data_IF_234388504067
#
_entry.id   IF_234388504067
#
_cell.length_a   1.000
_cell.length_b   1.000
_cell.length_c   1.000
_cell.angle_alpha   90.00
_cell.angle_beta   90.00
_cell.angle_gamma   90.00
#
_symmetry.space_group_name_H-M   'P 1'
#
loop_
_entity.id
_entity.type
_entity.pdbx_description
1 polymer ?
#
# COMPACT_ATOMS: atom_id res chain seq x y z
N UNK A 1 -12.53 -10.96 17.14
CA UNK A 1 -14.24 -11.19 17.20
C UNK A 1 -14.23 -9.64 17.62
N UNK A 2 -14.79 -9.77 19.07
CA UNK A 2 -14.97 -8.00 20.39
C UNK A 2 -13.86 -6.97 19.51
N UNK A 3 -12.83 -7.27 20.09
CA UNK A 3 -11.39 -6.29 19.90
C UNK A 3 -11.49 -5.49 18.27
N UNK A 4 -11.64 -6.28 17.39
CA UNK A 4 -11.21 -6.19 15.97
C UNK A 4 -12.97 -5.17 15.44
N UNK A 5 -14.00 -5.71 16.09
CA UNK A 5 -15.33 -4.91 16.43
C UNK A 5 -15.19 -4.09 16.74
N UNK A 6 -14.82 -3.49 17.79
CA UNK A 6 -14.21 -2.43 18.39
C UNK A 6 -13.74 -1.03 17.61
N UNK A 7 -12.44 -1.74 17.21
CA UNK A 7 -11.31 -1.17 15.94
C UNK A 7 -12.19 -0.96 15.10
N UNK A 8 -13.23 -1.43 14.60
CA UNK A 8 -13.93 -1.03 13.17
C UNK A 8 -15.11 0.21 13.72
N UNK A 9 -15.25 -0.10 13.97
CA UNK A 9 -16.43 1.32 14.73
C UNK A 9 -15.69 2.18 15.09
N UNK A 10 -14.12 2.21 15.82
CA UNK A 10 -13.67 3.22 16.51
C UNK A 10 -12.73 4.11 15.50
N UNK A 11 -12.29 3.61 13.83
CA UNK A 11 -11.66 3.82 13.07
C UNK A 11 -12.46 4.96 12.25
N UNK A 12 -12.23 6.22 12.64
CA UNK A 12 -12.75 7.35 11.55
C UNK A 12 -12.48 6.91 10.31
N UNK A 13 -13.09 6.75 9.17
CA UNK A 13 -13.15 6.17 8.03
C UNK A 13 -14.29 7.16 6.82
N UNK A 14 -14.01 7.63 5.76
CA UNK A 14 -14.86 8.08 4.76
C UNK A 14 -15.66 6.92 4.29
N UNK A 15 -17.08 7.23 4.38
CA UNK A 15 -18.22 6.51 3.78
C UNK A 15 -17.64 5.47 2.63
N UNK A 16 -16.99 6.46 1.65
CA UNK A 16 -16.67 5.41 0.42
C UNK A 16 -15.53 4.27 0.38
N UNK A 17 -14.75 4.55 1.63
CA UNK A 17 -13.06 3.74 2.06
C UNK A 17 -14.16 3.09 2.27
N UNK A 18 -14.86 3.10 3.88
CA UNK A 18 -16.17 1.97 4.48
C UNK A 18 -16.36 0.80 3.77
N UNK A 19 -17.04 1.50 2.63
CA UNK A 19 -17.83 0.87 1.71
C UNK A 19 -16.90 -0.47 0.94
N UNK A 20 -15.42 -0.14 0.62
CA UNK A 20 -14.51 -0.34 -0.07
C UNK A 20 -13.81 -1.53 0.56
N UNK A 21 -14.34 -1.49 2.68
CA UNK A 21 -13.61 -3.21 2.73
C UNK A 21 -12.39 -1.99 3.71
N UNK A 22 -11.44 -1.06 3.16
CA UNK A 22 -10.53 -0.35 3.73
C UNK A 22 -9.99 -0.65 4.99
N UNK A 23 -11.24 -0.59 6.36
CA UNK A 23 -11.07 -0.55 7.65
C UNK A 23 -10.60 -1.82 7.96
N UNK A 24 -11.47 -3.28 6.95
CA UNK A 24 -11.40 -4.58 7.42
C UNK A 24 -10.44 -5.14 7.24
N UNK A 25 -9.91 -4.58 6.02
CA UNK A 25 -8.41 -4.63 5.85
C UNK A 25 -6.76 -4.72 6.37
N UNK A 26 -7.12 -3.29 7.22
CA UNK A 26 -6.50 -3.07 8.27
C UNK A 26 -6.40 -3.89 9.18
N UNK A 27 -7.43 -4.00 9.68
CA UNK A 27 -7.67 -5.00 10.71
C UNK A 27 -7.64 -6.45 10.53
N UNK A 28 -7.55 -7.04 9.70
CA UNK A 28 -7.49 -8.23 9.25
C UNK A 28 -5.92 -8.08 9.23
N UNK A 29 -5.22 -7.33 8.64
CA UNK A 29 -3.77 -7.19 8.46
C UNK A 29 -3.01 -7.01 9.66
N UNK A 30 -3.73 -6.50 10.58
CA UNK A 30 -3.27 -6.47 12.36
C UNK A 30 -2.98 -7.78 12.91
N UNK A 31 -4.16 -8.75 12.64
CA UNK A 31 -4.57 -9.78 13.40
C UNK A 31 -3.54 -10.62 12.84
N UNK A 32 -3.50 -10.84 11.45
CA UNK A 32 -2.32 -11.42 11.14
C UNK A 32 -0.94 -10.93 11.39
N UNK A 33 -0.85 -10.13 11.73
CA UNK A 33 0.61 -9.90 12.40
C UNK A 33 1.21 -10.21 13.47
N UNK A 34 -0.19 -10.14 14.13
CA UNK A 34 0.02 -10.77 15.92
C UNK A 34 0.31 -12.04 15.73
N UNK A 35 -0.37 -13.29 14.69
CA UNK A 35 0.08 -14.51 14.44
C UNK A 35 1.45 -14.87 13.73
N UNK A 36 1.20 -14.16 12.89
CA UNK A 36 3.01 -14.50 11.73
C UNK A 36 4.11 -13.43 12.23
N UNK A 37 4.39 -12.68 13.56
CA UNK A 37 5.27 -11.51 13.83
C UNK A 37 6.65 -12.13 13.52
N UNK A 38 6.71 -13.67 14.23
CA UNK A 38 8.23 -14.30 13.61
C UNK A 38 8.46 -14.68 12.35
N UNK A 39 7.30 -14.79 11.66
CA UNK A 39 7.86 -15.34 10.27
C UNK A 39 7.70 -14.10 9.17
N UNK A 40 7.37 -12.61 10.11
CA UNK A 40 7.50 -11.33 9.19
C UNK A 40 8.32 -10.67 9.31
N UNK A 41 9.09 -11.18 11.07
CA UNK A 41 10.07 -10.53 11.40
C UNK A 41 11.65 -10.44 10.18
N UNK A 42 12.20 -11.07 9.30
CA UNK A 42 13.13 -10.88 8.26
C UNK A 42 12.15 -9.74 6.85
N UNK A 43 11.22 -9.82 6.46
CA UNK A 43 10.49 -8.73 5.77
C UNK A 43 10.81 -7.53 6.35
N UNK A 44 9.97 -7.21 7.83
CA UNK A 44 10.19 -5.89 8.28
C UNK A 44 12.02 -5.60 8.56
N UNK A 45 12.57 -6.06 9.19
CA UNK A 45 14.22 -5.99 9.25
C UNK A 45 14.87 -5.68 7.64
N UNK A 46 14.31 -6.53 6.62
CA UNK A 46 14.86 -6.14 5.34
C UNK A 46 14.44 -5.00 4.76
N UNK A 47 12.70 -4.62 4.75
CA UNK A 47 12.05 -3.30 4.62
C UNK A 47 12.61 -2.46 5.03
N UNK A 48 12.80 -2.46 6.24
CA UNK A 48 13.56 -0.76 7.33
C UNK A 48 15.01 -0.53 7.06
N UNK A 49 15.80 -1.72 6.43
CA UNK A 49 16.77 -2.00 6.00
C UNK A 49 17.08 -0.99 4.68
N UNK A 50 16.56 -1.59 3.61
CA UNK A 50 16.72 -0.86 2.43
C UNK A 50 15.80 0.39 2.32
N UNK A 51 14.99 0.91 3.14
CA UNK A 51 14.43 2.30 3.36
C UNK A 51 15.48 3.35 3.83
N UNK A 52 16.59 3.08 5.08
CA UNK A 52 18.05 3.44 5.32
C UNK A 52 18.45 4.13 4.77
N UNK A 53 19.13 2.69 3.66
CA UNK A 53 19.78 3.17 2.40
C UNK A 53 19.34 3.64 1.70
N UNK A 54 18.05 3.15 1.18
CA UNK A 54 18.15 4.68 0.11
C UNK A 54 17.71 5.66 0.72
N UNK A 55 17.47 5.94 2.06
CA UNK A 55 17.49 7.19 2.73
C UNK A 55 19.04 8.02 2.78
N UNK A 56 19.73 7.00 3.19
CA UNK A 56 20.89 7.46 3.07
C UNK A 56 21.60 8.38 1.93
N UNK A 57 20.80 8.25 0.57
CA UNK A 57 21.71 8.68 -0.45
C UNK A 57 20.84 10.05 -0.76
N UNK A 58 19.60 9.93 0.15
CA UNK A 58 19.35 11.66 -0.13
C UNK A 58 20.19 13.03 0.29
N UNK A 59 19.86 13.61 -0.64
CA UNK A 59 20.91 14.76 -0.63
C UNK A 59 20.58 15.78 0.73
N UNK A 60 19.83 16.17 0.94
CA UNK A 60 18.95 16.46 1.62
C UNK A 60 18.30 15.72 2.88
N UNK A 61 17.72 16.61 4.04
CA UNK A 61 17.59 16.31 5.44
C UNK A 61 16.26 16.84 5.95
N UNK A 62 15.55 17.99 4.72
CA UNK A 62 14.22 18.16 5.36
C UNK A 62 13.03 17.83 5.28
N UNK A 63 12.66 17.27 4.16
CA UNK A 63 11.02 16.27 4.15
C UNK A 63 11.42 15.00 3.36
N UNK A 64 11.26 13.82 4.85
CA UNK A 64 10.98 12.60 3.84
C UNK A 64 9.39 11.78 3.80
N UNK A 65 9.37 11.60 3.13
CA UNK A 65 7.91 11.25 2.65
C UNK A 65 7.54 9.47 2.63
N UNK A 66 7.09 9.05 3.50
CA UNK A 66 6.27 7.70 3.26
C UNK A 66 5.03 7.22 3.15
N UNK A 67 5.05 6.86 1.65
CA UNK A 67 3.43 6.04 1.20
C UNK A 67 3.75 4.83 1.38
N UNK A 68 2.15 4.51 1.95
CA UNK A 68 1.55 3.14 2.76
C UNK A 68 2.38 3.01 3.96
N UNK A 69 2.32 4.13 4.81
CA UNK A 69 3.06 3.76 5.91
C UNK A 69 2.15 3.01 7.09
N UNK A 70 1.06 3.00 6.79
CA UNK A 70 0.20 1.49 7.58
C UNK A 70 0.35 1.95 8.92
N UNK A 71 0.72 0.42 9.63
CA UNK A 71 0.88 0.26 10.79
C UNK A 71 2.66 0.43 11.31
N UNK A 72 3.08 0.87 10.55
CA UNK A 72 4.63 1.16 11.17
C UNK A 72 5.45 0.29 11.29
N UNK A 73 5.35 -0.55 10.98
CA UNK A 73 5.88 -1.76 11.13
C UNK A 73 6.84 -2.26 10.70
N UNK A 74 7.65 -2.17 9.86
CA UNK A 74 8.58 -1.84 8.57
C UNK A 74 8.97 -0.29 8.25
N UNK A 75 8.44 0.32 8.74
CA UNK A 75 9.04 1.62 8.49
C UNK A 75 10.07 2.21 9.69
N UNK A 76 11.00 2.53 9.54
CA UNK A 76 11.68 2.68 10.61
C UNK A 76 12.35 4.39 10.73
N UNK A 77 10.51 4.80 11.59
CA UNK A 77 10.23 5.87 11.85
C UNK A 77 11.27 6.69 12.96
N UNK A 78 12.01 5.62 13.60
CA UNK A 78 13.28 6.45 14.94
C UNK A 78 13.87 7.43 14.42
N UNK A 79 14.64 6.44 13.08
CA UNK A 79 16.05 6.88 12.22
C UNK A 79 15.02 7.83 11.28
N UNK A 80 14.59 7.67 10.60
CA UNK A 80 14.05 8.79 9.37
C UNK A 80 13.53 9.88 10.36
N UNK A 81 13.07 10.21 11.60
CA UNK A 81 12.67 11.22 12.45
C UNK A 81 13.96 11.82 12.85
N UNK A 82 15.08 11.41 13.58
CA UNK A 82 15.95 11.67 13.59
C UNK A 82 16.72 12.51 12.48
N UNK A 83 17.01 11.98 11.63
CA UNK A 83 17.69 12.44 10.06
C UNK A 83 16.99 13.11 9.70
N UNK A 84 15.46 13.51 9.20
CA UNK A 84 15.05 14.93 8.40
C UNK A 84 13.97 15.52 9.55
N UNK A 85 13.82 17.39 9.03
CA UNK A 85 13.50 18.20 10.44
C UNK A 85 11.74 17.72 9.84
N UNK A 86 11.45 16.85 9.09
CA UNK A 86 10.07 16.95 8.67
C UNK A 86 10.03 15.52 8.21
N UNK A 87 8.83 14.36 9.08
CA UNK A 87 8.71 13.08 8.53
C UNK A 87 7.12 13.27 8.04
N UNK A 88 6.77 12.81 6.99
CA UNK A 88 5.35 13.05 6.42
C UNK A 88 4.88 11.40 6.33
N UNK A 89 3.99 10.93 6.93
CA UNK A 89 3.44 9.53 7.23
C UNK A 89 1.78 9.42 6.52
N UNK A 90 1.73 8.85 5.10
CA UNK A 90 1.03 8.99 4.56
C UNK A 90 0.30 7.69 4.27
N UNK A 91 -0.68 7.25 4.19
CA UNK A 91 -1.83 5.83 4.40
C UNK A 91 -2.94 6.42 3.84
N UNK A 92 -4.20 5.50 3.69
CA UNK A 92 -5.07 5.50 2.95
C UNK A 92 -5.98 5.99 4.71
N UNK A 93 -5.72 5.31 5.29
CA UNK A 93 -5.85 5.39 6.88
C UNK A 93 -5.05 4.81 7.87
N UNK A 94 -5.33 5.40 8.71
CA UNK A 94 -3.88 5.58 10.18
C UNK A 94 -5.04 5.03 11.37
N UNK A 95 -4.87 3.40 11.83
CA UNK A 95 -5.72 3.55 12.93
C UNK A 95 -5.49 4.50 14.13
N UNK A 96 -6.00 4.67 15.39
CA UNK A 96 -5.65 5.68 16.27
C UNK A 96 -4.70 4.77 17.46
N UNK A 97 -4.02 4.44 17.71
CA UNK A 97 -2.85 3.79 18.10
C UNK A 97 -1.52 3.82 17.87
N UNK A 98 -1.57 3.64 15.91
CA UNK A 98 -0.16 3.93 14.82
C UNK A 98 -0.51 5.56 15.21
N UNK A 99 -1.67 6.49 15.22
CA UNK A 99 -0.69 7.99 15.53
C UNK A 99 -0.38 8.22 16.87
N UNK A 100 -1.14 7.30 18.07
CA UNK A 100 -0.58 7.53 19.11
C UNK A 100 1.02 7.26 19.26
N UNK A 101 1.17 6.15 18.81
CA UNK A 101 2.82 5.41 18.57
C UNK A 101 3.70 6.60 18.66
N UNK A 102 3.28 7.09 17.67
CA UNK A 102 4.18 8.55 16.77
C UNK A 102 4.16 9.58 17.21
N UNK A 103 3.27 9.70 18.50
CA UNK A 103 3.49 11.24 18.97
C UNK A 103 4.65 11.75 20.28
N UNK A 104 5.50 10.62 19.71
CA UNK A 104 6.65 10.68 20.97
C UNK A 104 7.64 12.05 20.23
N UNK A 105 7.47 11.52 18.53
CA UNK A 105 7.79 12.11 17.31
C UNK A 105 7.53 13.48 16.75
N UNK A 106 7.95 14.62 17.65
CA UNK A 106 7.30 16.25 17.61
C UNK A 106 7.28 16.30 15.95
N UNK A 107 8.15 15.51 15.06
CA UNK A 107 8.53 16.17 13.67
C UNK A 107 7.91 15.99 12.47
N UNK A 108 6.59 14.39 13.51
CA UNK A 108 5.99 13.64 12.37
C UNK A 108 4.52 13.82 12.25
N UNK A 109 4.19 14.04 10.71
CA UNK A 109 2.86 14.50 10.49
C UNK A 109 2.25 13.20 9.98
N UNK A 110 0.89 13.28 10.00
CA UNK A 110 0.35 11.91 9.40
C UNK A 110 -0.60 12.75 8.12
N UNK A 111 -0.99 11.87 7.10
CA UNK A 111 -2.10 12.45 6.08
C UNK A 111 -2.62 11.17 5.30
N UNK A 112 -4.12 11.46 5.56
CA UNK A 112 -4.96 10.27 4.84
C UNK A 112 -5.17 10.84 3.61
N UNK A 113 -4.62 10.10 2.88
CA UNK A 113 -4.66 10.29 1.34
C UNK A 113 -4.79 9.25 0.60
N UNK A 114 -5.72 9.37 -0.06
CA UNK A 114 -5.62 8.01 -1.54
C UNK A 114 -4.50 8.77 -2.66
N UNK A 115 -3.62 8.44 -2.73
CA UNK A 115 -2.50 8.61 -3.78
C UNK A 115 -2.65 9.10 -4.71
N UNK A 116 -4.16 7.82 -5.52
CA UNK A 116 -4.33 7.49 -6.58
C UNK A 116 -5.54 8.67 -6.67
N UNK A 117 -6.39 8.69 -6.03
CA UNK A 117 -7.64 9.68 -6.13
C UNK A 117 -8.76 8.55 -6.57
N UNK A 118 -8.41 7.12 -7.04
CA UNK A 118 -9.86 7.03 -7.32
C UNK A 118 -10.72 5.97 -6.91
N UNK A 119 -10.66 5.89 -5.33
CA UNK A 119 -11.63 5.34 -4.72
C UNK A 119 -13.05 5.79 -4.47
N UNK A 120 -13.19 7.40 -4.44
CA UNK A 120 -14.04 8.55 -4.22
C UNK A 120 -14.71 8.58 -5.95
N UNK A 121 -13.82 8.64 -6.89
CA UNK A 121 -14.55 8.23 -8.20
C UNK A 121 -15.48 6.89 -8.74
N UNK A 122 -14.71 6.16 -8.10
CA UNK A 122 -15.42 4.66 -7.88
C UNK A 122 -16.55 4.31 -7.42
N UNK A 123 -16.64 4.92 -6.45
CA UNK A 123 -17.65 4.51 -5.07
C UNK A 123 -18.76 5.34 -5.91
N UNK A 124 -18.91 6.83 -6.72
CA UNK A 124 -19.67 7.82 -7.29
C UNK A 124 -19.76 7.23 -8.12
N UNK A 125 -19.44 6.82 -9.31
CA UNK A 125 -19.48 6.52 -10.85
C UNK A 125 -20.64 4.97 -10.21
N UNK A 126 -20.24 3.80 -9.18
CA UNK A 126 -20.85 2.75 -9.02
C UNK A 126 -22.54 3.24 -8.20
N UNK A 127 -22.66 4.56 -7.67
CA UNK A 127 -23.66 5.12 -7.13
C UNK A 127 -24.64 5.34 -8.22
N UNK A 128 -23.68 5.76 -9.33
CA UNK A 128 -24.51 6.70 -10.45
C UNK A 128 -25.19 5.66 -11.09
N UNK A 129 -24.67 4.39 -11.05
CA UNK A 129 -24.87 3.61 -12.07
C UNK A 129 -25.75 2.78 -11.59
N UNK A 130 -26.03 2.15 -10.23
CA UNK A 130 -27.02 1.65 -9.64
C UNK A 130 -28.49 3.06 -9.46
N UNK A 131 -28.29 3.67 -9.60
CA UNK A 131 -29.33 4.98 -9.83
C UNK A 131 -30.22 4.84 -11.57
N UNK A 132 -29.85 4.39 -11.95
CA UNK A 132 -29.85 3.92 -13.89
C UNK A 132 -29.61 5.49 -14.03
N UNK A 133 -28.31 6.49 -13.55
CA UNK A 133 -28.75 7.70 -14.16
C UNK A 133 -26.88 7.71 -14.84
N UNK A 134 -26.35 6.35 -15.28
CA UNK A 134 -24.94 6.14 -15.58
C UNK A 134 -24.86 5.16 -17.06
N UNK A 135 -23.78 5.67 -17.73
CA UNK A 135 -23.13 4.79 -18.89
C UNK A 135 -22.14 4.14 -17.75
N UNK A 136 -21.31 2.93 -18.82
CA UNK A 136 -20.29 2.56 -17.76
C UNK A 136 -19.06 3.73 -18.36
N UNK A 137 -18.68 4.53 -16.84
CA UNK A 137 -17.51 5.47 -16.88
C UNK A 137 -16.60 5.11 -17.79
N UNK A 138 -15.69 5.30 -18.43
CA UNK A 138 -14.49 5.32 -18.62
C UNK A 138 -13.36 5.64 -17.45
N UNK A 139 -12.03 5.19 -17.25
CA UNK A 139 -11.50 5.11 -16.61
C UNK A 139 -10.98 6.40 -16.12
N UNK A 140 -11.27 6.85 -14.71
CA UNK A 140 -10.93 8.33 -14.59
C UNK A 140 -9.49 8.83 -14.76
N UNK A 141 -9.63 10.24 -15.58
CA UNK A 141 -8.16 11.13 -15.69
C UNK A 141 -7.68 11.15 -14.56
N UNK A 142 -6.48 10.18 -14.58
CA UNK A 142 -5.39 10.45 -13.41
C UNK A 142 -4.78 12.01 -13.76
N UNK A 143 -4.97 13.04 -13.04
CA UNK A 143 -4.24 13.97 -12.83
C UNK A 143 -3.62 14.31 -11.70
N UNK A 144 -2.47 14.22 -12.40
CA UNK A 144 -1.69 13.81 -10.83
C UNK A 144 -1.66 15.50 -10.22
N UNK A 145 -1.66 15.60 -9.25
CA UNK A 145 -1.36 17.06 -8.54
C UNK A 145 0.09 16.63 -7.69
N UNK A 146 1.41 17.57 -7.85
CA UNK A 146 2.32 17.07 -7.35
C UNK A 146 2.39 16.75 -5.83
N UNK A 147 3.24 15.59 -5.41
CA UNK A 147 2.81 15.14 -4.25
C UNK A 147 2.96 16.18 -3.34
N UNK A 148 4.26 16.84 -2.68
CA UNK A 148 5.24 18.24 -2.55
C UNK A 148 3.70 19.35 -2.27
N UNK A 149 2.81 19.64 -3.62
CA UNK A 149 1.51 20.66 -3.57
C UNK A 149 0.57 19.68 -2.79
N UNK A 150 0.57 18.57 -2.80
CA UNK A 150 -0.98 17.93 -2.20
C UNK A 150 -0.72 17.89 -0.18
N UNK A 151 0.58 17.37 -0.04
CA UNK A 151 1.33 17.86 1.39
C UNK A 151 1.49 19.15 1.82
N UNK A 152 1.57 20.12 0.84
CA UNK A 152 1.79 21.75 1.52
C UNK A 152 3.12 21.69 1.99
N UNK A 153 4.09 20.96 1.46
CA UNK A 153 5.50 20.91 1.24
C UNK A 153 6.19 21.98 -0.05
N UNK A 154 7.50 22.40 0.14
CA UNK A 154 8.21 22.80 -0.92
C UNK A 154 8.88 21.92 -1.72
N UNK A 155 9.37 20.67 -1.70
CA UNK A 155 10.38 19.78 -1.75
C UNK A 155 10.01 18.72 -0.91
N UNK A 156 10.61 17.11 -1.44
CA UNK A 156 10.25 16.11 -0.76
C UNK A 156 12.30 15.58 -0.99
N UNK A 157 12.59 15.59 0.15
CA UNK A 157 14.34 15.04 -0.53
C UNK A 157 14.49 13.69 -0.25
N UNK A 158 13.47 13.08 0.24
CA UNK A 158 13.65 11.50 0.47
C UNK A 158 11.69 11.16 0.38
N UNK A 159 11.45 10.22 -0.91
CA UNK A 159 10.45 9.30 -0.59
C UNK A 159 10.30 8.30 -0.97
N UNK A 160 9.72 7.19 0.04
CA UNK A 160 9.36 6.19 -0.14
C UNK A 160 8.24 5.33 0.03
N UNK A 161 8.06 4.47 -1.07
CA UNK A 161 6.70 4.13 -1.35
C UNK A 161 6.66 2.50 -0.89
N UNK A 162 6.28 1.96 0.38
CA UNK A 162 6.53 0.67 1.49
C UNK A 162 4.82 0.39 0.84
N UNK A 163 5.03 -1.28 0.07
CA UNK A 163 4.31 -2.10 -0.43
C UNK A 163 2.91 -1.82 -0.91
N UNK A 164 2.66 -0.18 -0.93
CA UNK A 164 1.82 0.36 -1.69
C UNK A 164 1.44 0.25 -2.96
N UNK A 165 2.10 -0.07 -3.98
CA UNK A 165 2.19 -0.57 -5.45
C UNK A 165 0.96 -1.70 -5.81
N UNK A 166 1.64 -2.73 -5.34
CA UNK A 166 0.52 -4.27 -5.30
C UNK A 166 -0.73 -3.68 -5.23
N UNK A 167 -1.32 -3.02 -4.01
CA UNK A 167 -1.90 -2.80 -3.77
C UNK A 167 -3.28 -2.06 -3.88
N UNK A 168 -2.80 -0.97 -4.66
CA UNK A 168 -3.41 0.08 -5.08
C UNK A 168 -4.68 -0.03 -5.80
N UNK A 169 -4.87 -1.36 -6.55
CA UNK A 169 -5.76 -1.52 -7.89
C UNK A 169 -6.74 -2.69 -6.39
N UNK A 170 -6.06 -3.34 -5.62
CA UNK A 170 -6.72 -4.06 -5.01
C UNK A 170 -8.32 -4.45 -4.55
N UNK A 171 -8.79 -2.68 -3.51
CA UNK A 171 -9.82 -3.18 -2.96
C UNK A 171 -10.62 -1.92 -4.30
N UNK A 172 -10.02 -1.09 -4.83
CA UNK A 172 -11.13 -0.55 -5.77
C UNK A 172 -11.72 -1.26 -6.85
N UNK A 173 -10.94 -2.02 -7.31
CA UNK A 173 -11.24 -3.12 -8.10
C UNK A 173 -11.99 -3.91 -8.08
N UNK A 174 -11.90 -4.42 -6.56
CA UNK A 174 -13.23 -5.57 -6.12
C UNK A 174 -14.20 -5.17 -6.01
N UNK A 175 -14.07 -3.67 -5.24
CA UNK A 175 -15.56 -3.16 -5.22
C UNK A 175 -16.69 -2.97 -6.31
N UNK A 176 -15.45 -2.11 -7.64
CA UNK A 176 -16.03 -2.06 -8.84
C UNK A 176 -16.73 -3.52 -9.66
N UNK A 177 -15.91 -4.42 -9.43
CA UNK A 177 -16.25 -6.07 -10.22
C UNK A 177 -17.49 -6.37 -9.35
N UNK A 178 -17.73 -6.19 -7.80
CA UNK A 178 -18.88 -7.12 -7.11
C UNK A 178 -19.77 -6.17 -7.72
N UNK A 179 -20.67 -4.56 -8.06
CA UNK A 179 -20.81 -3.55 -8.28
C UNK A 179 -21.61 -3.37 -9.60
N UNK A 180 -20.46 -3.69 -10.78
CA UNK A 180 -20.20 -3.42 -11.88
C UNK A 180 -20.07 -4.57 -12.77
N UNK A 181 -20.56 -6.04 -13.16
CA UNK A 181 -20.01 -7.16 -13.98
C UNK A 181 -20.06 -6.78 -14.66
N UNK A 182 -20.43 -5.08 -15.75
CA UNK A 182 -20.46 -4.88 -16.84
C UNK A 182 -18.67 -4.96 -17.78
N UNK A 183 -17.51 -5.05 -16.56
CA UNK A 183 -15.95 -4.78 -16.97
C UNK A 183 -16.01 -6.29 -16.94
N UNK A 184 -15.23 -6.30 -18.56
CA UNK A 184 -14.03 -7.77 -17.99
C UNK A 184 -13.05 -7.61 -17.24
N UNK A 185 -12.40 -9.29 -17.39
CA UNK A 185 -10.99 -9.32 -16.70
C UNK A 185 -10.15 -8.54 -17.46
N UNK A 186 -10.01 -7.96 -18.89
CA UNK A 186 -8.66 -7.49 -19.35
C UNK A 186 -9.13 -5.77 -18.98
N UNK A 187 -9.94 -5.67 -19.06
CA UNK A 187 -10.46 -4.19 -18.20
C UNK A 187 -10.02 -4.05 -17.07
N UNK A 188 -10.06 -4.95 -16.31
CA UNK A 188 -9.78 -4.76 -14.84
C UNK A 188 -8.10 -4.53 -15.09
N UNK A 189 -7.39 -5.44 -15.70
CA UNK A 189 -6.25 -5.62 -15.83
C UNK A 189 -5.64 -4.62 -16.50
N UNK A 190 -6.32 -3.73 -17.67
CA UNK A 190 -5.60 -2.17 -17.82
C UNK A 190 -6.10 -1.31 -16.74
N UNK A 191 -6.61 -0.74 -15.87
CA UNK A 191 -7.25 -0.28 -15.09
C UNK A 191 -5.96 -0.31 -14.33
N UNK A 192 -5.79 -1.44 -13.51
CA UNK A 192 -4.54 -2.00 -12.84
C UNK A 192 -3.25 -1.79 -13.55
N UNK A 193 -2.85 -1.73 -14.87
CA UNK A 193 -1.60 -0.95 -15.22
C UNK A 193 -1.57 0.36 -15.09
N UNK A 194 -2.29 0.93 -15.75
CA UNK A 194 -2.77 2.46 -15.34
C UNK A 194 -2.45 3.35 -13.97
N UNK A 195 -3.03 2.47 -13.00
CA UNK A 195 -2.68 2.93 -11.36
C UNK A 195 -1.02 2.31 -11.12
N UNK A 196 -0.87 1.23 -11.88
CA UNK A 196 1.05 1.08 -11.24
C UNK A 196 1.90 2.16 -12.56
N UNK A 197 1.42 2.63 -13.20
CA UNK A 197 2.16 3.61 -14.13
C UNK A 197 2.14 4.50 -13.75
N UNK A 198 1.14 4.93 -13.69
CA UNK A 198 0.52 6.68 -12.84
C UNK A 198 1.47 6.90 -11.42
N UNK A 199 1.46 5.84 -10.49
CA UNK A 199 2.16 5.45 -9.12
C UNK A 199 3.61 5.32 -9.41
N UNK A 200 4.00 5.02 -10.14
CA UNK A 200 5.53 5.35 -10.59
C UNK A 200 5.88 6.30 -11.48
N UNK A 201 5.33 7.10 -12.24
CA UNK A 201 5.39 8.36 -12.41
C UNK A 201 5.39 9.22 -11.82
N UNK A 202 4.85 9.10 -10.55
CA UNK A 202 4.72 10.16 -9.45
C UNK A 202 5.39 9.89 -8.41
N UNK A 203 5.59 9.18 -8.37
CA UNK A 203 6.62 8.75 -7.51
C UNK A 203 8.71 9.61 -8.06
N UNK A 204 8.82 8.88 -9.39
CA UNK A 204 9.84 9.88 -9.75
C UNK A 204 9.98 11.27 -10.33
N UNK A 205 8.69 11.71 -10.33
CA UNK A 205 8.47 13.40 -10.68
C UNK A 205 8.52 13.84 -8.89
N UNK A 206 8.12 13.18 -8.13
CA UNK A 206 8.08 13.81 -6.91
C UNK A 206 9.48 14.12 -6.11
N UNK A 207 10.58 12.94 -6.31
CA UNK A 207 11.90 13.00 -5.39
C UNK A 207 12.87 12.62 -6.25
N UNK A 208 14.32 12.97 -6.16
CA UNK A 208 15.40 12.53 -6.76
C UNK A 208 15.81 11.33 -6.21
N UNK A 209 15.52 11.20 -4.59
CA UNK A 209 15.80 9.83 -3.75
C UNK A 209 14.41 9.43 -3.59
N UNK A 210 14.07 8.13 -4.38
CA UNK A 210 12.99 7.08 -4.28
C UNK A 210 13.72 5.75 -3.75
N UNK A 211 12.80 5.83 -2.82
CA UNK A 211 12.50 4.06 -2.09
C UNK A 211 11.47 3.69 -2.46
N UNK A 212 11.35 2.46 -3.65
CA UNK A 212 10.02 1.57 -3.99
C UNK A 212 10.09 0.04 -3.40
N UNK A 213 9.81 -0.15 -2.60
CA UNK A 213 9.20 -1.39 -2.04
C UNK A 213 7.78 -2.51 -2.11
N UNK A 214 8.11 -3.31 -3.11
CA UNK A 214 6.87 -3.65 -3.33
C UNK A 214 6.68 -5.36 -3.75
N UNK A 215 5.64 -6.10 -3.78
CA UNK A 215 5.33 -7.39 -3.75
C UNK A 215 5.49 -7.57 -5.59
N UNK A 216 6.40 -8.58 -6.00
CA UNK A 216 6.05 -8.91 -7.56
C UNK A 216 5.46 -10.05 -7.86
N UNK A 217 5.45 -11.14 -7.32
CA UNK A 217 5.17 -12.03 -7.46
C UNK A 217 3.87 -12.76 -5.60
N UNK A 218 3.23 -13.47 -5.93
CA UNK A 218 2.48 -14.38 -4.77
C UNK A 218 3.01 -15.46 -5.47
N UNK A 219 3.09 -16.31 -4.40
CA UNK A 219 3.37 -17.78 -4.28
C UNK A 219 2.89 -18.81 -3.37
N UNK A 220 2.01 -19.73 -3.50
CA UNK A 220 1.41 -20.89 -2.84
C UNK A 220 2.25 -22.09 -3.23
N UNK A 221 2.32 -22.49 -2.28
CA UNK A 221 3.51 -23.45 -1.80
C UNK A 221 2.66 -25.10 -0.45
N UNK A 222 3.03 -26.20 -1.30
CA UNK A 222 2.17 -27.51 -0.23
C UNK A 222 3.13 -27.47 0.92
N UNK A 223 2.65 -28.58 1.52
CA UNK A 223 3.27 -28.54 2.76
C UNK A 223 4.51 -29.21 2.52
N UNK A 224 5.01 -29.64 1.44
CA UNK A 224 6.59 -30.44 1.40
C UNK A 224 6.99 -28.96 0.55
N UNK A 225 6.51 -27.63 0.41
CA UNK A 225 7.34 -26.64 -0.01
C UNK A 225 6.98 -27.02 -1.56
N UNK A 226 5.94 -27.59 -2.37
CA UNK A 226 6.17 -27.78 -3.52
C UNK A 226 5.45 -26.86 -4.09
N UNK A 227 5.48 -25.67 -5.57
CA UNK A 227 5.03 -24.82 -5.91
C UNK A 227 3.97 -25.38 -6.22
N UNK A 228 2.48 -24.89 -5.42
CA UNK A 228 0.88 -24.64 -6.37
C UNK A 228 1.27 -24.00 -7.45
N UNK A 229 1.05 -22.47 -6.83
CA UNK A 229 0.75 -21.45 -7.78
C UNK A 229 1.61 -20.27 -7.87
N UNK A 230 1.80 -19.53 -8.54
CA UNK A 230 2.34 -18.20 -8.71
C UNK A 230 1.54 -17.24 -9.67
N UNK A 231 1.34 -16.27 -8.93
CA UNK A 231 0.90 -15.07 -9.32
C UNK A 231 1.40 -13.67 -9.55
N UNK A 232 1.24 -12.83 -10.31
CA UNK A 232 2.43 -11.76 -10.78
C UNK A 232 1.52 -10.45 -10.17
N UNK A 233 1.85 -10.01 -9.37
CA UNK A 233 1.64 -8.57 -8.29
C UNK A 233 1.17 -7.97 -8.84
N UNK A 234 1.72 -7.66 -9.90
CA UNK A 234 2.07 -5.98 -11.05
C UNK A 234 1.34 -6.42 -12.07
N UNK A 235 0.42 -7.29 -12.45
CA UNK A 235 -0.49 -7.79 -13.76
C UNK A 235 0.70 -8.11 -14.76
N UNK A 236 0.56 -8.44 -16.04
CA UNK A 236 1.66 -8.89 -17.22
C UNK A 236 2.10 -7.42 -18.48
N UNK A 237 1.53 -5.96 -17.23
CA UNK A 237 1.66 -5.01 -17.74
C UNK A 237 3.09 -4.13 -17.75
N UNK A 238 4.52 -4.75 -16.38
CA UNK A 238 5.41 -4.36 -15.84
C UNK A 238 6.67 -5.26 -15.70
N UNK A 239 7.78 -5.00 -16.26
CA UNK A 239 8.64 -5.56 -15.74
C UNK A 239 9.67 -4.56 -14.74
N UNK A 240 9.48 -4.47 -13.52
CA UNK A 240 10.71 -4.02 -12.55
C UNK A 240 11.62 -4.63 -12.68
N UNK A 241 12.75 -4.16 -12.26
CA UNK A 241 14.19 -4.67 -12.35
C UNK A 241 14.35 -4.74 -10.77
N UNK A 242 14.28 -4.94 -9.99
CA UNK A 242 14.93 -4.88 -8.35
C UNK A 242 16.32 -5.08 -8.65
N UNK A 243 17.04 -4.23 -7.45
CA UNK A 243 18.54 -4.35 -6.81
C UNK A 243 18.45 -5.60 -6.07
N UNK A 244 17.30 -5.49 -5.28
CA UNK A 244 17.37 -6.71 -4.51
C UNK A 244 15.66 -7.69 -4.07
N UNK A 245 16.03 -8.85 -3.95
CA UNK A 245 14.19 -9.77 -3.97
C UNK A 245 14.65 -10.70 -2.79
N UNK A 246 13.51 -10.44 -1.82
CA UNK A 246 13.79 -11.46 -0.57
C UNK A 246 12.40 -12.08 -0.52
N UNK A 247 11.73 -13.38 0.07
CA UNK A 247 10.59 -13.78 0.41
C UNK A 247 9.95 -13.04 1.51
N UNK A 248 8.92 -13.03 1.46
CA UNK A 248 7.70 -12.77 3.25
C UNK A 248 6.95 -13.50 2.61
N UNK A 249 6.77 -14.52 3.67
CA UNK A 249 6.03 -15.33 4.63
C UNK A 249 4.93 -15.19 5.01
N UNK A 250 3.93 -14.19 4.08
CA UNK A 250 3.04 -13.77 4.93
C UNK A 250 1.58 -14.81 5.55
N UNK A 251 1.76 -15.66 5.21
CA UNK A 251 0.59 -17.07 5.73
C UNK A 251 1.81 -17.88 5.60
N UNK A 252 2.53 -18.46 6.88
CA UNK A 252 2.59 -19.36 6.69
C UNK A 252 2.14 -20.88 6.85
N UNK A 253 2.48 -22.25 6.72
CA UNK A 253 1.47 -22.92 7.09
C UNK A 253 0.28 -23.03 8.00
N UNK A 254 1.09 -22.79 9.22
CA UNK A 254 0.07 -22.68 10.19
C UNK A 254 -0.92 -21.65 10.65
N UNK A 255 -1.13 -20.62 9.70
CA UNK A 255 -2.01 -19.88 8.79
C UNK A 255 -2.91 -19.99 8.64
N UNK A 256 -2.75 -21.06 7.77
CA UNK A 256 -3.90 -21.88 6.08
C UNK A 256 -4.37 -22.92 6.72
N UNK A 257 -5.74 -23.41 6.66
CA UNK A 257 -6.99 -24.06 6.58
C UNK A 257 -6.31 -25.16 5.65
N UNK A 258 -5.54 -25.02 4.69
CA UNK A 258 -5.40 -25.99 3.37
C UNK A 258 -3.60 -26.38 3.80
N UNK A 259 -3.04 -26.44 4.83
CA UNK A 259 -1.53 -26.68 5.01
C UNK A 259 -0.60 -26.15 3.65
N UNK A 260 -1.18 -25.04 3.50
CA UNK A 260 -0.49 -24.13 2.57
C UNK A 260 0.50 -23.79 2.99
N UNK A 261 1.46 -22.81 2.22
CA UNK A 261 2.25 -21.51 2.35
C UNK A 261 1.87 -20.39 1.50
N UNK A 262 2.17 -19.40 1.99
CA UNK A 262 1.63 -18.19 0.80
C UNK A 262 3.12 -17.41 1.34
N UNK A 263 3.62 -17.46 0.16
CA UNK A 263 4.55 -16.46 0.03
C UNK A 263 4.56 -15.34 -0.88
N UNK A 264 5.30 -14.31 -0.58
CA UNK A 264 5.11 -12.82 -1.62
C UNK A 264 6.76 -12.69 -1.89
N UNK A 265 7.15 -12.67 -3.23
CA UNK A 265 8.41 -11.94 -3.49
C UNK A 265 8.69 -10.56 -3.15
N UNK A 266 9.40 -9.90 -2.65
CA UNK A 266 9.31 -8.71 -2.46
C UNK A 266 10.15 -8.09 -3.00
N UNK A 267 10.49 -7.05 -4.26
CA UNK A 267 11.50 -6.59 -4.29
C UNK A 267 11.72 -5.00 -4.09
N UNK A 268 12.95 -4.43 -3.86
CA UNK A 268 13.37 -3.22 -3.57
C UNK A 268 14.38 -2.90 -4.69
N UNK A 269 13.48 -1.42 -5.21
CA UNK A 269 14.21 -0.38 -6.28
C UNK A 269 14.11 0.70 -5.48
N UNK A 270 15.05 1.53 -6.25
CA UNK A 270 16.06 2.64 -5.73
C UNK A 270 16.40 3.39 -7.28
#
# INVERSE_FOLDING_TARGET
MLIEWLQYLATPCPKYLRAMGYPQEIIATQARYRRCREAWRPHLENTKAFILESAAAAKGDRTAVVLGSGMLLDVPLAELSQRFEQVILVDILHLPWVKFRARRYPNVRFEELDVTGVCELIFEQVKRMRSGRGTVPKLPELLPKPLAQSLGVSSIDFLASVNLLSQLPILPLAYLEKHSPAYSEEEFGVFASLLFRNHLLHLKASSEQVCLITDLERITLDNLGNLIERENALYDSMSLIPKVVWNWRIAPQTETATDTEICHRVGWID
#
